data_IF_308261012135
#
_entry.id   IF_308261012135
#
_cell.length_a   1.000
_cell.length_b   1.000
_cell.length_c   1.000
_cell.angle_alpha   90.00
_cell.angle_beta   90.00
_cell.angle_gamma   90.00
#
_symmetry.space_group_name_H-M   'P 1'
#
loop_
_entity.id
_entity.type
_entity.pdbx_description
1 polymer ?
#
# COMPACT_ATOMS: atom_id res chain seq x y z
N UNK A 1 4.85 18.61 -10.03
CA UNK A 1 4.33 18.09 -11.01
C UNK A 1 4.09 18.76 -13.06
N UNK A 2 4.56 20.29 -13.08
CA UNK A 2 4.57 21.04 -14.05
C UNK A 2 3.26 20.97 -15.10
N UNK A 3 1.97 21.07 -14.26
CA UNK A 3 0.71 20.84 -15.07
C UNK A 3 -0.06 21.72 -14.45
N UNK A 4 -1.26 22.48 -15.35
CA UNK A 4 -2.00 23.75 -14.94
C UNK A 4 -2.83 23.69 -13.66
N UNK A 5 -2.71 24.83 -13.17
CA UNK A 5 -3.94 24.39 -11.89
C UNK A 5 -4.61 24.09 -11.79
N UNK A 6 -5.50 23.61 -12.44
CA UNK A 6 -6.95 23.41 -12.94
C UNK A 6 -6.85 21.68 -13.08
N UNK A 7 -5.88 21.20 -13.40
CA UNK A 7 -5.10 19.53 -13.73
C UNK A 7 -5.05 19.37 -12.07
N UNK A 8 -4.31 20.19 -11.21
CA UNK A 8 -3.50 19.88 -10.12
C UNK A 8 -5.17 20.36 -8.93
N UNK A 9 -6.13 20.60 -9.03
CA UNK A 9 -7.39 20.75 -8.28
C UNK A 9 -8.07 19.60 -8.55
N UNK A 10 -8.38 19.14 -9.64
CA UNK A 10 -8.95 17.98 -9.80
C UNK A 10 -8.33 16.60 -9.48
N UNK A 11 -6.79 16.30 -9.42
CA UNK A 11 -6.24 15.90 -9.34
C UNK A 11 -6.50 15.35 -7.26
N UNK A 12 -6.89 16.56 -6.65
CA UNK A 12 -6.54 16.75 -5.16
C UNK A 12 -7.87 16.31 -4.83
N UNK A 13 -9.40 16.42 -6.12
CA UNK A 13 -10.50 16.12 -5.65
C UNK A 13 -11.17 14.87 -5.81
N UNK A 14 -9.88 13.98 -6.79
CA UNK A 14 -10.47 12.92 -6.60
C UNK A 14 -9.46 11.68 -5.42
N UNK A 15 -9.28 12.24 -4.78
CA UNK A 15 -7.97 11.92 -3.23
C UNK A 15 -9.19 11.79 -2.57
N UNK A 16 -9.55 10.96 -1.68
CA UNK A 16 -10.36 10.70 -0.22
C UNK A 16 -9.19 10.95 0.71
N UNK A 17 -9.82 11.83 1.78
CA UNK A 17 -8.43 11.90 2.71
C UNK A 17 -8.04 10.98 3.50
N UNK A 18 -6.81 10.70 3.19
CA UNK A 18 -5.80 9.31 3.75
C UNK A 18 -5.33 10.02 4.41
N UNK A 19 -4.63 9.33 5.25
CA UNK A 19 -3.71 9.16 6.32
C UNK A 19 -2.61 7.80 6.11
N UNK A 20 -1.50 7.76 6.16
CA UNK A 20 -0.56 6.59 6.40
C UNK A 20 -0.93 5.93 8.24
N UNK A 21 -1.41 4.98 8.29
CA UNK A 21 -1.62 3.73 9.47
C UNK A 21 -0.78 2.62 9.44
N UNK A 22 -0.66 2.23 10.36
CA UNK A 22 -0.33 0.37 10.66
C UNK A 22 -1.15 0.06 9.86
N UNK A 23 -0.96 -1.30 8.72
CA UNK A 23 -1.30 -2.27 8.33
C UNK A 23 -2.93 -3.37 8.71
N UNK A 24 -4.17 -3.02 8.85
CA UNK A 24 -4.97 -3.74 9.32
C UNK A 24 -5.03 -5.00 8.64
N UNK A 25 -5.56 -5.82 9.47
CA UNK A 25 -5.76 -7.27 8.78
C UNK A 25 -7.02 -7.22 7.62
N UNK A 26 -7.28 -6.27 7.94
CA UNK A 26 -8.12 -6.53 6.35
C UNK A 26 -7.13 -6.11 5.15
N UNK A 27 -7.11 -5.09 5.32
CA UNK A 27 -5.85 -4.31 4.27
C UNK A 27 -4.84 -5.63 4.18
N UNK A 28 -4.41 -6.28 4.85
CA UNK A 28 -3.63 -7.12 4.63
C UNK A 28 -3.93 -8.38 4.03
N UNK A 29 -5.47 -9.00 4.09
CA UNK A 29 -5.95 -9.82 3.55
C UNK A 29 -6.09 -9.51 2.05
N UNK A 30 -6.72 -8.47 1.74
CA UNK A 30 -7.42 -7.66 0.54
C UNK A 30 -5.69 -7.33 -0.03
N UNK A 31 -4.77 -7.56 0.25
CA UNK A 31 -3.37 -7.50 -0.47
C UNK A 31 -3.04 -8.93 -0.61
N UNK A 32 -3.06 -10.01 0.21
CA UNK A 32 -2.85 -10.99 -0.17
C UNK A 32 -3.73 -11.55 -1.85
N UNK A 33 -5.28 -11.31 -1.12
CA UNK A 33 -5.75 -11.67 -2.23
C UNK A 33 -5.56 -11.17 -3.64
N UNK A 34 -4.73 -9.75 -3.87
CA UNK A 34 -4.20 -9.44 -5.11
C UNK A 34 -2.99 -10.17 -5.59
N UNK A 35 -2.62 -10.49 -4.45
CA UNK A 35 -1.04 -11.24 -4.78
C UNK A 35 -1.51 -12.54 -5.41
N UNK A 36 -2.17 -12.95 -5.00
CA UNK A 36 -3.01 -14.18 -5.49
C UNK A 36 -3.43 -14.23 -6.89
N UNK A 37 -4.65 -13.68 -7.37
CA UNK A 37 -5.00 -13.16 -8.53
C UNK A 37 -3.73 -12.84 -9.48
N UNK A 38 -2.35 -12.06 -9.37
CA UNK A 38 -1.49 -11.80 -10.17
C UNK A 38 -0.55 -12.91 -10.50
N UNK A 39 -0.18 -13.98 -8.95
CA UNK A 39 0.32 -15.49 -9.59
C UNK A 39 -0.81 -16.27 -10.54
N UNK A 40 -1.97 -16.35 -9.72
CA UNK A 40 -3.21 -17.36 -11.28
C UNK A 40 -3.06 -17.02 -12.65
N UNK A 41 -2.55 -15.22 -13.07
CA UNK A 41 -2.71 -15.19 -13.83
C UNK A 41 -1.23 -14.92 -14.45
N UNK A 42 -0.22 -15.58 -13.81
CA UNK A 42 1.11 -15.44 -14.47
C UNK A 42 2.00 -13.74 -14.46
N UNK A 43 1.54 -12.74 -14.14
CA UNK A 43 1.78 -11.56 -13.71
C UNK A 43 2.74 -11.26 -12.54
N UNK A 44 2.92 -12.55 -12.15
CA UNK A 44 3.96 -12.76 -10.96
C UNK A 44 4.66 -14.50 -11.16
N UNK A 45 6.19 -14.12 -10.84
CA UNK A 45 6.71 -15.57 -11.03
C UNK A 45 6.18 -16.57 -10.29
N UNK A 46 5.97 -16.10 -8.54
CA UNK A 46 5.79 -16.86 -7.15
C UNK A 46 4.50 -16.24 -5.97
N UNK A 47 3.96 -17.57 -5.68
CA UNK A 47 3.43 -16.84 -4.47
C UNK A 47 4.25 -15.87 -3.69
N UNK A 48 3.20 -14.97 -3.38
CA UNK A 48 3.83 -14.10 -1.91
C UNK A 48 2.85 -14.22 -0.76
N UNK A 49 3.92 -14.45 0.38
CA UNK A 49 3.30 -14.53 1.77
C UNK A 49 3.13 -13.19 2.09
N UNK A 50 1.76 -12.43 2.01
CA UNK A 50 1.85 -10.55 2.35
C UNK A 50 2.03 -10.51 4.07
N UNK A 51 1.49 -11.42 5.23
CA UNK A 51 1.41 -11.30 6.38
C UNK A 51 2.78 -11.66 6.75
N UNK A 52 3.65 -12.20 6.35
CA UNK A 52 5.15 -12.96 6.57
C UNK A 52 6.22 -11.56 6.22
N UNK A 53 5.16 -9.71 5.91
CA UNK A 53 6.38 -9.30 4.96
C UNK A 53 5.72 -7.66 5.84
N UNK A 54 4.66 -7.72 6.43
CA UNK A 54 4.19 -6.67 7.24
C UNK A 54 5.07 -6.09 8.59
N UNK A 55 5.16 -5.23 8.41
CA UNK A 55 6.30 -4.74 9.27
C UNK A 55 5.42 -4.21 10.73
N UNK A 56 5.08 -4.42 11.68
CA UNK A 56 4.30 -4.03 13.18
C UNK A 56 5.20 -3.02 13.92
N UNK A 57 4.30 -1.79 13.89
CA UNK A 57 4.99 -0.61 14.79
C UNK A 57 5.44 -1.63 16.19
N UNK A 58 6.64 -0.82 16.64
CA UNK A 58 6.77 -1.07 17.95
C UNK A 58 7.01 0.21 18.37
N UNK A 59 7.40 0.13 19.76
CA UNK A 59 7.42 0.95 20.50
C UNK A 59 8.48 1.75 20.36
N UNK A 60 9.82 1.22 20.16
CA UNK A 60 10.95 1.25 19.87
C UNK A 60 11.32 2.09 19.39
N UNK A 61 11.62 3.48 19.34
CA UNK A 61 11.86 4.82 18.52
C UNK A 61 13.69 4.20 18.25
N UNK A 62 13.36 4.02 16.92
CA UNK A 62 15.02 3.63 16.43
C UNK A 62 16.28 5.00 16.27
N UNK A 63 17.36 4.20 17.07
CA UNK A 63 17.98 5.46 16.97
C UNK A 63 19.06 5.61 16.14
N UNK A 64 18.55 6.84 15.10
CA UNK A 64 19.02 7.22 13.52
C UNK A 64 20.61 7.33 13.89
N UNK A 65 21.37 6.18 13.35
CA UNK A 65 22.63 5.89 13.10
C UNK A 65 23.31 7.22 12.42
#
# INVERSE_FOLDING_TARGET
MGLPEAVIASYLDHRPPTAVTPVSAETAARQQQTADLFYENKLVPKKVDIRARIWQPTATQGAKS
#
